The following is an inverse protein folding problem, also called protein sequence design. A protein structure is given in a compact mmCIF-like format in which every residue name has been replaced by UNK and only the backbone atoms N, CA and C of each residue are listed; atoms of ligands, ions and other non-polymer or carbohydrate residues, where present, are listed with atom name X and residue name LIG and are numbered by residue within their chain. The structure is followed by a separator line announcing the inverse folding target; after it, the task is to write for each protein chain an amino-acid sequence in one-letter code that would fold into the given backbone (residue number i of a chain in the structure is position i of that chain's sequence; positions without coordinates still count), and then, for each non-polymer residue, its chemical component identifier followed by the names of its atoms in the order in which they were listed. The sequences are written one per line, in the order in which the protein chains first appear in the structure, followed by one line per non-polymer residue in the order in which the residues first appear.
data_IF_245513807165
#
_entry.id   IF_245513807165
#
_cell.length_a   1.000
_cell.length_b   1.000
_cell.length_c   1.000
_cell.angle_alpha   90.00
_cell.angle_beta   90.00
_cell.angle_gamma   90.00
#
_symmetry.space_group_name_H-M   'P 1'
#
loop_
_entity.id
_entity.type
_entity.pdbx_description
1 polymer ?
#
# COMPACT_ATOMS: atom_id res chain seq x y z
N UNK A 1 24.71 12.23 19.74
CA UNK A 1 24.04 11.88 18.27
C UNK A 1 22.28 11.42 18.88
N UNK A 2 21.42 12.47 18.80
CA UNK A 2 20.08 11.62 19.33
C UNK A 2 19.03 11.17 18.24
N UNK A 3 19.31 9.74 17.95
CA UNK A 3 18.52 8.68 17.35
C UNK A 3 16.88 9.25 17.63
N UNK A 4 16.71 10.20 16.31
CA UNK A 4 15.21 10.51 16.81
C UNK A 4 14.11 9.31 16.10
N UNK A 5 13.98 8.46 16.82
CA UNK A 5 13.20 7.30 16.92
C UNK A 5 11.50 7.64 16.94
N UNK A 6 11.57 8.64 15.72
CA UNK A 6 9.96 9.00 15.33
C UNK A 6 9.70 8.56 14.07
N UNK A 7 9.91 6.54 14.23
CA UNK A 7 9.09 6.08 13.01
C UNK A 7 7.60 5.80 13.97
N UNK A 8 6.59 6.80 14.06
CA UNK A 8 5.60 6.79 14.24
C UNK A 8 4.77 6.61 13.22
N UNK A 9 4.09 5.38 12.29
CA UNK A 9 3.46 5.06 11.44
C UNK A 9 1.74 5.82 10.87
N UNK A 10 2.04 6.84 11.74
CA UNK A 10 0.61 7.69 11.57
C UNK A 10 0.81 9.09 11.40
N UNK A 11 -0.27 9.63 10.87
CA UNK A 11 -0.13 11.19 10.43
C UNK A 11 0.25 11.88 11.50
N UNK A 12 1.15 13.73 11.45
CA UNK A 12 1.54 13.40 12.95
C UNK A 12 -0.24 14.45 13.42
N UNK A 13 -1.34 14.67 12.69
CA UNK A 13 -2.57 14.62 13.56
C UNK A 13 -3.44 13.78 14.21
N UNK A 14 -3.05 12.34 13.90
CA UNK A 14 -3.63 11.53 13.72
C UNK A 14 -4.79 11.19 15.26
N UNK A 15 -5.78 11.47 14.76
CA UNK A 15 -6.90 11.46 15.98
C UNK A 15 -7.50 12.92 16.28
N UNK A 16 -6.76 13.56 15.93
CA UNK A 16 -7.17 15.01 15.83
C UNK A 16 -7.75 16.12 14.54
N UNK A 17 -7.46 15.12 13.63
CA UNK A 17 -7.87 16.22 12.66
C UNK A 17 -8.17 14.92 11.68
N UNK A 18 -9.34 15.06 10.63
CA UNK A 18 -9.45 13.93 9.28
C UNK A 18 -8.04 13.86 8.82
N UNK A 19 -7.95 12.14 8.84
CA UNK A 19 -7.01 11.81 7.60
C UNK A 19 -7.66 11.37 6.39
N UNK A 20 -6.79 11.64 5.08
CA UNK A 20 -7.11 11.45 4.03
C UNK A 20 -6.31 10.13 3.54
N UNK A 21 -7.18 9.31 2.91
CA UNK A 21 -5.88 8.16 2.34
C UNK A 21 -6.77 7.78 0.75
N UNK A 22 -5.76 8.19 0.15
CA UNK A 22 -5.94 7.94 -1.73
C UNK A 22 -5.03 6.37 -1.89
N UNK A 23 -6.03 6.13 -2.50
CA UNK A 23 -6.53 4.61 -3.18
C UNK A 23 -6.17 4.38 -4.59
N UNK A 24 -4.83 3.95 -4.92
CA UNK A 24 -4.25 3.53 -6.32
C UNK A 24 -4.94 1.89 -6.50
N UNK A 25 -5.38 1.76 -7.48
CA UNK A 25 -5.51 0.13 -7.75
C UNK A 25 -4.26 -0.05 -8.82
N UNK A 26 -3.64 -1.13 -8.99
CA UNK A 26 -2.16 -1.33 -9.74
C UNK A 26 -3.14 -2.55 -10.57
N UNK A 27 -4.17 -2.65 -10.71
CA UNK A 27 -5.26 -3.95 -11.72
C UNK A 27 -5.27 -3.18 -13.23
N UNK A 28 -5.16 -4.10 -14.04
CA UNK A 28 -4.96 -4.11 -15.62
C UNK A 28 -5.88 -2.56 -15.73
N UNK A 29 -7.51 -3.04 -15.44
CA UNK A 29 -8.90 -2.17 -15.42
C UNK A 29 -8.84 -1.13 -14.94
N UNK A 30 -8.07 -0.53 -14.08
CA UNK A 30 -7.98 0.91 -13.32
C UNK A 30 -7.41 2.04 -14.19
N UNK A 31 -6.86 1.90 -15.14
CA UNK A 31 -6.07 2.84 -16.43
C UNK A 31 -5.64 2.60 -17.72
N UNK A 32 -7.87 1.47 -17.96
CA UNK A 32 -7.31 0.86 -19.38
C UNK A 32 -7.61 1.59 -20.44
N UNK A 33 -6.56 2.47 -21.15
CA UNK A 33 -6.19 2.40 -22.66
C UNK A 33 -5.52 1.02 -23.53
N UNK A 34 -6.15 0.18 -23.05
CA UNK A 34 -5.70 -1.07 -23.64
C UNK A 34 -4.41 -1.97 -23.47
N UNK A 35 -3.71 -1.51 -22.00
CA UNK A 35 -2.45 -2.27 -22.45
C UNK A 35 -2.18 -2.78 -20.91
N UNK A 36 -1.48 -4.35 -20.95
CA UNK A 36 -1.50 -5.19 -19.71
C UNK A 36 -1.05 -4.54 -18.35
N UNK A 37 -0.48 -3.39 -18.22
CA UNK A 37 0.14 -3.00 -16.68
C UNK A 37 -0.32 -0.92 -16.86
N UNK A 38 -0.83 -0.87 -15.53
CA UNK A 38 -0.66 0.86 -15.31
C UNK A 38 0.53 1.42 -15.86
N UNK A 39 0.97 2.09 -16.14
CA UNK A 39 2.03 2.34 -16.63
C UNK A 39 2.48 3.61 -15.27
N UNK A 40 4.14 3.55 -14.72
CA UNK A 40 4.73 3.97 -13.90
C UNK A 40 4.68 5.35 -13.56
N UNK A 41 4.50 6.07 -14.62
CA UNK A 41 4.54 7.51 -14.94
C UNK A 41 3.27 7.61 -14.47
N UNK A 42 1.68 6.90 -14.88
CA UNK A 42 1.05 7.84 -14.61
C UNK A 42 -0.24 7.16 -12.92
N UNK A 43 0.71 6.70 -12.56
CA UNK A 43 0.98 6.17 -11.31
C UNK A 43 1.34 7.20 -9.57
N UNK A 44 2.43 7.54 -10.69
CA UNK A 44 3.35 9.08 -10.06
C UNK A 44 2.88 10.03 -10.63
N UNK A 45 2.17 10.16 -11.26
CA UNK A 45 1.14 11.09 -11.70
C UNK A 45 -0.30 11.13 -10.69
N UNK A 46 -0.62 10.67 -10.54
CA UNK A 46 -1.84 10.25 -9.60
C UNK A 46 -1.09 9.93 -7.94
N UNK A 47 0.12 10.16 -7.49
CA UNK A 47 -0.06 10.24 -6.39
C UNK A 47 0.89 11.69 -5.62
N UNK A 48 1.75 12.47 -7.05
CA UNK A 48 1.84 14.12 -7.04
C UNK A 48 0.84 15.02 -6.69
N UNK A 49 -0.86 13.85 -7.64
CA UNK A 49 -1.81 14.34 -7.27
C UNK A 49 -2.45 14.71 -5.92
N UNK A 50 -2.71 13.31 -5.57
CA UNK A 50 -2.73 13.68 -3.87
C UNK A 50 -2.26 14.10 -2.89
N UNK A 51 -0.78 13.95 -2.56
CA UNK A 51 0.19 14.54 -2.32
C UNK A 51 0.20 16.23 -2.18
N UNK A 52 0.10 16.85 -3.37
CA UNK A 52 -0.15 18.36 -3.61
C UNK A 52 -1.73 18.50 -2.71
N UNK A 53 -2.47 17.95 -2.90
CA UNK A 53 -4.08 17.94 -2.00
C UNK A 53 -4.26 17.51 -1.01
N UNK A 54 -2.98 17.45 -0.46
CA UNK A 54 -2.89 17.00 1.47
C UNK A 54 -3.56 15.51 2.04
N UNK A 55 -3.34 14.46 0.84
CA UNK A 55 -3.27 13.18 1.37
C UNK A 55 -2.56 12.72 1.74
N UNK A 56 -3.16 11.80 3.01
CA UNK A 56 -1.76 11.47 4.58
C UNK A 56 -1.35 10.14 3.73
N UNK A 57 -1.97 9.01 3.47
CA UNK A 57 -1.81 7.94 3.26
C UNK A 57 -2.27 7.55 1.95
N UNK A 58 -1.41 6.95 1.11
CA UNK A 58 -1.18 6.06 -0.32
C UNK A 58 -1.58 4.86 -0.23
N UNK A 59 -2.69 4.26 -0.33
CA UNK A 59 -3.07 2.77 -0.50
C UNK A 59 -3.60 2.21 -1.58
N UNK A 60 -2.06 1.23 -1.80
CA UNK A 60 -1.70 0.50 -3.11
C UNK A 60 -2.03 -1.01 -2.91
N UNK A 61 -3.31 -0.94 -4.07
CA UNK A 61 -3.89 -2.61 -4.23
C UNK A 61 -3.33 -2.99 -5.32
N UNK A 62 -2.95 -4.04 -5.57
CA UNK A 62 -2.44 -4.84 -7.40
C UNK A 62 -3.55 -6.20 -7.32
N UNK A 63 -4.20 -6.76 -6.32
CA UNK A 63 -5.28 -7.71 -6.61
C UNK A 63 -6.64 -7.08 -6.35
N UNK A 64 -7.36 -7.57 -7.36
CA UNK A 64 -8.98 -6.86 -7.09
C UNK A 64 -9.61 -7.63 -6.18
N UNK A 65 -10.17 -7.04 -5.26
CA UNK A 65 -11.10 -7.39 -4.11
C UNK A 65 -12.55 -7.53 -4.24
N UNK A 66 -12.60 -7.11 -5.71
CA UNK A 66 -14.57 -7.03 -5.83
C UNK A 66 -14.86 -9.14 -5.96
N UNK A 67 -16.16 -8.85 -5.83
CA UNK A 67 -17.22 -9.79 -6.01
C UNK A 67 -16.69 -10.80 -7.26
N UNK A 68 -16.04 -12.00 -7.20
CA UNK A 68 -15.69 -12.21 -8.69
C UNK A 68 -14.83 -12.44 -9.49
N UNK A 69 -13.98 -11.58 -8.86
CA UNK A 69 -12.28 -11.12 -9.56
C UNK A 69 -11.73 -12.49 -9.04
N UNK A 70 -10.81 -13.05 -9.87
CA UNK A 70 -10.03 -13.64 -10.02
C UNK A 70 -8.60 -13.46 -9.42
N UNK A 71 -8.21 -14.12 -8.48
CA UNK A 71 -7.05 -14.02 -7.52
C UNK A 71 -6.03 -14.82 -7.84
N UNK A 72 -4.97 -13.44 -8.09
CA UNK A 72 -3.26 -13.77 -9.19
C UNK A 72 -2.69 -14.43 -8.33
N UNK A 73 -2.64 -14.47 -6.87
CA UNK A 73 -1.43 -15.33 -5.97
C UNK A 73 -0.93 -14.45 -5.65
N UNK A 74 -0.33 -14.55 -4.51
CA UNK A 74 0.72 -13.72 -3.83
C UNK A 74 1.71 -13.73 -4.98
N UNK A 75 2.60 -14.72 -5.30
CA UNK A 75 3.77 -13.97 -6.10
C UNK A 75 3.50 -12.90 -7.85
N UNK A 76 2.11 -12.99 -7.91
CA UNK A 76 2.11 -12.53 -9.22
C UNK A 76 1.43 -10.67 -8.48
N UNK A 77 0.78 -11.04 -7.18
CA UNK A 77 0.41 -9.57 -7.07
C UNK A 77 1.68 -8.94 -6.19
N UNK A 78 2.64 -9.41 -5.31
CA UNK A 78 4.20 -8.93 -5.25
C UNK A 78 5.17 -8.86 -6.33
N UNK A 79 4.84 -9.17 -7.49
CA UNK A 79 5.32 -8.78 -8.76
C UNK A 79 4.86 -7.55 -9.55
N UNK A 80 3.84 -7.24 -9.32
CA UNK A 80 2.75 -5.97 -10.00
C UNK A 80 3.19 -5.24 -8.45
N UNK A 81 2.91 -5.10 -7.30
CA UNK A 81 3.34 -4.22 -6.43
C UNK A 81 4.37 -3.78 -6.19
N UNK A 82 5.45 -4.39 -6.05
CA UNK A 82 6.57 -3.86 -5.20
C UNK A 82 7.90 -2.91 -6.12
N UNK A 83 7.66 -3.44 -7.72
CA UNK A 83 8.19 -1.95 -8.59
C UNK A 83 7.24 -0.60 -8.35
N UNK A 84 6.21 -0.57 -8.38
CA UNK A 84 5.14 0.84 -8.21
C UNK A 84 5.75 0.86 -6.30
N UNK A 85 5.94 0.30 -5.73
CA UNK A 85 6.03 0.81 -4.09
C UNK A 85 7.49 1.44 -3.67
N UNK A 86 8.27 0.86 -4.59
CA UNK A 86 9.77 1.02 -4.22
C UNK A 86 10.26 2.34 -5.18
N UNK A 87 9.21 2.48 -6.49
CA UNK A 87 9.29 3.92 -6.75
C UNK A 87 9.05 4.93 -6.29
N UNK A 88 7.93 4.89 -5.47
CA UNK A 88 7.09 5.67 -5.02
C UNK A 88 7.79 6.18 -3.63
N UNK A 89 8.15 5.26 -2.61
CA UNK A 89 9.25 5.61 -1.84
C UNK A 89 10.36 6.11 -2.34
N UNK A 90 11.00 6.00 -3.47
CA UNK A 90 12.30 6.39 -3.92
C UNK A 90 12.03 8.43 -3.90
N UNK A 91 10.22 8.53 -4.61
CA UNK A 91 10.68 9.97 -4.88
C UNK A 91 9.92 10.42 -3.75
N UNK A 92 8.91 9.79 -2.69
CA UNK A 92 8.26 10.19 -1.68
C UNK A 92 8.86 10.02 -0.53
N UNK A 93 9.82 10.08 0.22
CA UNK A 93 10.46 9.21 1.21
C UNK A 93 9.62 9.16 2.25
N UNK A 94 9.00 10.41 2.11
CA UNK A 94 7.81 10.36 3.33
C UNK A 94 6.50 10.75 3.89
N UNK A 95 5.88 10.00 2.80
CA UNK A 95 4.60 9.39 2.62
C UNK A 95 4.14 8.28 3.38
N UNK A 96 3.14 8.40 3.89
CA UNK A 96 2.78 6.70 4.55
C UNK A 96 2.11 6.07 3.35
N UNK A 97 2.77 5.01 3.21
CA UNK A 97 2.00 3.71 2.31
C UNK A 97 1.39 2.57 3.14
N UNK A 98 -0.03 2.63 2.36
CA UNK A 98 -0.82 1.45 2.81
C UNK A 98 -1.08 0.44 1.77
N UNK A 99 -0.57 -0.88 2.34
CA UNK A 99 -0.81 -2.25 1.05
C UNK A 99 -2.28 -2.48 1.30
N UNK A 100 -3.53 -2.65 0.60
CA UNK A 100 -4.46 -4.17 0.39
C UNK A 100 -3.92 -4.77 -0.05
N UNK A 101 -3.74 -5.76 0.52
CA UNK A 101 -3.80 -7.01 0.25
C UNK A 101 -4.23 -8.08 1.29
N UNK A 102 -4.73 -8.96 1.64
CA UNK A 102 -4.85 -10.25 2.25
C UNK A 102 -3.96 -11.39 2.69
N UNK A 103 -3.19 -11.34 1.91
CA UNK A 103 -1.83 -12.41 1.42
C UNK A 103 -0.60 -11.59 2.31
N UNK A 104 0.14 -12.59 3.38
CA UNK A 104 1.07 -12.36 4.32
C UNK A 104 2.45 -12.19 3.49
N UNK A 105 2.58 -13.20 2.81
CA UNK A 105 3.92 -13.17 1.64
C UNK A 105 4.02 -11.95 1.36
N UNK A 106 3.02 -11.08 0.68
CA UNK A 106 2.75 -9.90 0.12
C UNK A 106 3.06 -8.61 1.14
N UNK A 107 2.71 -8.88 2.16
CA UNK A 107 2.15 -7.87 2.99
C UNK A 107 4.08 -7.84 3.95
N UNK A 108 4.23 -8.95 4.61
CA UNK A 108 5.85 -9.06 4.46
C UNK A 108 6.88 -8.60 3.48
N UNK A 109 6.59 -8.76 2.52
CA UNK A 109 7.63 -8.22 0.94
C UNK A 109 7.19 -7.09 1.22
N UNK A 110 5.96 -6.13 0.88
CA UNK A 110 5.50 -4.74 0.92
C UNK A 110 6.41 -3.89 2.58
N UNK A 111 6.11 -4.93 3.29
CA UNK A 111 6.42 -4.19 4.65
C UNK A 111 8.31 -3.61 4.62
N UNK A 112 8.94 -4.80 4.40
CA UNK A 112 10.28 -4.95 3.72
C UNK A 112 11.25 -4.03 2.85
N UNK A 113 9.42 -3.46 2.21
CA UNK A 113 10.22 -2.25 0.94
C UNK A 113 9.60 -1.11 1.67
N UNK A 114 9.92 -0.89 2.08
CA UNK A 114 9.18 0.41 2.94
C UNK A 114 7.81 0.88 3.00
N UNK A 115 6.53 0.04 2.85
CA UNK A 115 5.59 -0.20 3.57
C UNK A 115 5.05 0.54 4.77
N UNK A 116 4.26 1.40 5.14
CA UNK A 116 3.94 1.60 6.84
C UNK A 116 2.75 0.70 7.18
N UNK A 117 1.67 0.61 6.16
CA UNK A 117 0.31 -0.15 6.97
C UNK A 117 0.14 -1.15 6.54
N UNK A 118 -0.32 -2.29 6.54
CA UNK A 118 -1.46 -3.31 5.50
C UNK A 118 -3.26 -3.00 5.96
N UNK A 119 -3.57 -2.89 4.50
CA UNK A 119 -4.90 -3.00 4.70
C UNK A 119 -5.76 -4.25 4.37
N UNK A 120 -6.55 -4.72 5.23
CA UNK A 120 -7.01 -6.37 4.77
C UNK A 120 -8.63 -6.27 5.11
N UNK A 121 -9.10 -5.95 3.89
CA UNK A 121 -10.79 -6.03 3.69
C UNK A 121 -11.40 -7.42 4.34
N UNK A 122 -10.43 -8.75 4.66
CA UNK A 122 -11.04 -9.68 5.31
C UNK A 122 -10.50 -9.62 6.78
N UNK A 123 -10.09 -8.99 7.08
CA UNK A 123 -9.24 -8.45 8.67
C UNK A 123 -8.65 -9.87 9.21
N UNK A 124 -7.77 -10.07 8.34
CA UNK A 124 -6.72 -11.23 8.32
C UNK A 124 -7.74 -12.81 8.83
N UNK A 125 -9.01 -13.24 8.48
CA UNK A 125 -9.91 -14.16 8.09
C UNK A 125 -9.22 -15.16 6.82
N UNK A 126 -8.84 -14.56 5.94
CA UNK A 126 -8.72 -15.08 4.61
C UNK A 126 -6.92 -15.75 4.80
N UNK A 127 -6.15 -14.84 5.44
CA UNK A 127 -4.60 -15.90 5.78
C UNK A 127 -4.30 -15.37 6.81
N UNK A 128 -4.32 -15.91 7.87
CA UNK A 128 -4.22 -15.82 9.07
C UNK A 128 -2.49 -15.12 9.81
N UNK A 129 -1.82 -15.73 8.65
CA UNK A 129 0.04 -15.84 8.94
C UNK A 129 -0.33 -13.85 9.01
N UNK A 130 -0.82 -13.78 8.38
CA UNK A 130 -0.61 -11.85 8.01
C UNK A 130 -0.65 -10.67 9.35
N UNK A 131 -1.52 -11.70 10.61
CA UNK A 131 -1.24 -11.31 11.66
C UNK A 131 0.16 -11.29 12.34
N UNK A 132 0.70 -12.29 12.07
CA UNK A 132 2.03 -12.50 12.57
C UNK A 132 3.12 -11.31 11.63
N UNK A 133 3.00 -11.48 10.58
CA UNK A 133 3.64 -10.49 10.27
C UNK A 133 3.36 -8.76 10.53
N UNK A 134 2.22 -8.51 10.29
CA UNK A 134 1.57 -6.92 11.47
C UNK A 134 2.40 -7.15 12.47
N UNK A 135 2.16 -8.09 13.42
CA UNK A 135 3.21 -7.84 14.69
C UNK A 135 4.25 -7.59 14.68
N UNK A 136 4.93 -8.64 13.51
CA UNK A 136 6.63 -8.65 13.85
C UNK A 136 7.02 -6.95 13.12
N UNK A 137 6.55 -6.64 12.36
CA UNK A 137 6.29 -5.28 11.70
C UNK A 137 6.23 -4.38 12.75
N UNK A 138 4.74 -4.50 13.50
CA UNK A 138 4.62 -3.41 14.47
C UNK A 138 3.87 -2.10 13.74
N UNK A 139 3.21 -2.78 12.76
CA UNK A 139 2.69 -1.71 11.56
C UNK A 139 1.15 -1.73 11.84
N UNK A 140 0.80 -0.52 12.14
CA UNK A 140 -0.72 -0.81 11.41
C UNK A 140 -1.38 -1.47 10.83
N UNK A 141 -2.70 -1.85 10.90
CA UNK A 141 -3.80 -2.81 10.27
C UNK A 141 -4.88 -2.21 10.50
N UNK A 142 -5.78 -2.39 9.33
CA UNK A 142 -6.70 -1.86 8.97
C UNK A 142 -7.73 -2.84 8.38
#
# INVERSE_FOLDING_TARGET
MQISNNNFPWPDDWGRKTSIMGIINLTPDSFSDGGDFCSIEKVLNQVNYFVSNGVNVIDLGAQSTRPGAIEIGAKNESKRLIPYLKKIRSEYPNILISIDTFNSEVAHEALSNGANWINDVTGGRRDEEILDVVSEFKCPFV
#
